data_IF_202455144683
#
_entry.id   IF_202455144683
#
_cell.length_a   1.000
_cell.length_b   1.000
_cell.length_c   1.000
_cell.angle_alpha   90.00
_cell.angle_beta   90.00
_cell.angle_gamma   90.00
#
_symmetry.space_group_name_H-M   'P 1'
#
loop_
_entity.id
_entity.type
_entity.pdbx_description
1 polymer ?
#
# COMPACT_ATOMS: atom_id res chain seq x y z
N UNK A 1 43.23 44.12 -54.87
CA UNK A 1 43.00 42.94 -54.55
C UNK A 1 42.06 42.69 -53.77
N UNK A 2 40.68 42.71 -54.48
CA UNK A 2 40.48 41.64 -55.55
C UNK A 2 40.35 40.04 -55.62
N UNK A 3 39.82 39.51 -54.66
CA UNK A 3 38.68 38.55 -55.76
C UNK A 3 37.82 37.50 -54.63
N UNK A 4 36.57 37.56 -54.63
CA UNK A 4 35.77 36.38 -55.35
C UNK A 4 35.61 35.00 -54.65
N UNK A 5 34.68 34.12 -54.17
CA UNK A 5 33.45 33.95 -55.04
C UNK A 5 32.58 33.65 -54.10
N UNK A 6 31.24 33.79 -55.16
CA UNK A 6 30.12 33.40 -54.53
C UNK A 6 30.00 31.89 -54.61
N UNK A 7 28.52 31.45 -53.92
CA UNK A 7 27.69 29.97 -54.40
C UNK A 7 28.36 29.27 -53.34
N UNK A 8 27.79 28.55 -53.18
CA UNK A 8 26.76 27.20 -52.71
C UNK A 8 25.82 27.58 -52.09
N UNK A 9 24.73 28.02 -52.99
CA UNK A 9 23.58 27.36 -52.77
C UNK A 9 22.95 26.65 -52.07
N UNK A 10 21.84 27.37 -51.17
CA UNK A 10 20.38 26.27 -51.15
C UNK A 10 20.64 25.14 -50.97
N UNK A 11 20.01 24.32 -49.67
CA UNK A 11 19.69 23.30 -49.94
C UNK A 11 19.07 23.01 -48.26
N UNK A 12 17.41 22.96 -48.45
CA UNK A 12 16.93 22.63 -47.49
C UNK A 12 16.50 23.32 -46.26
N UNK A 13 15.39 24.27 -46.00
CA UNK A 13 13.85 23.40 -45.94
C UNK A 13 13.77 23.40 -44.58
N UNK A 14 13.18 23.77 -43.52
CA UNK A 14 11.92 23.80 -42.66
C UNK A 14 11.63 22.01 -41.98
N UNK A 15 11.83 22.62 -40.80
CA UNK A 15 10.88 22.07 -39.28
C UNK A 15 11.35 22.35 -38.48
N UNK A 16 11.11 22.47 -37.17
CA UNK A 16 9.90 22.62 -36.45
C UNK A 16 10.77 22.92 -34.74
N UNK A 17 9.83 23.55 -34.07
CA UNK A 17 10.71 23.29 -32.82
C UNK A 17 10.29 22.28 -32.00
N UNK A 18 11.06 21.41 -31.17
CA UNK A 18 11.21 20.93 -30.13
C UNK A 18 11.38 21.19 -28.48
N UNK A 19 10.96 21.71 -27.66
CA UNK A 19 11.26 21.63 -26.66
C UNK A 19 11.17 20.66 -25.55
N UNK A 20 12.53 19.90 -25.36
CA UNK A 20 12.82 18.64 -24.57
C UNK A 20 14.46 18.27 -24.31
N UNK A 21 14.75 17.59 -23.49
CA UNK A 21 16.14 17.31 -23.32
C UNK A 21 17.06 17.43 -21.86
N UNK A 22 16.30 17.05 -20.90
CA UNK A 22 17.05 17.36 -19.48
C UNK A 22 16.89 15.79 -19.79
N UNK A 23 18.50 14.81 -18.88
CA UNK A 23 18.49 13.49 -19.26
C UNK A 23 17.61 12.93 -17.50
N UNK A 24 16.91 11.83 -17.90
CA UNK A 24 16.10 11.16 -16.62
C UNK A 24 17.87 11.17 -15.46
N UNK A 25 16.75 11.63 -14.18
CA UNK A 25 17.53 11.35 -13.02
C UNK A 25 17.89 9.55 -12.94
N UNK A 26 19.01 8.91 -12.94
CA UNK A 26 19.60 7.78 -12.80
C UNK A 26 19.56 7.23 -11.31
N UNK A 27 18.18 6.31 -10.91
CA UNK A 27 18.47 6.40 -9.65
C UNK A 27 19.64 5.10 -8.96
N UNK A 28 19.97 5.34 -7.68
CA UNK A 28 20.98 4.52 -7.27
C UNK A 28 20.86 3.30 -7.57
N UNK A 29 22.04 2.37 -7.81
CA UNK A 29 21.77 0.85 -8.21
C UNK A 29 21.70 0.64 -6.81
N UNK A 30 20.57 -0.81 -7.24
CA UNK A 30 19.74 -1.45 -5.75
C UNK A 30 20.69 -2.31 -5.25
N UNK A 31 21.85 -2.71 -5.55
CA UNK A 31 22.74 -4.05 -5.05
C UNK A 31 23.62 -3.24 -4.27
N UNK A 32 23.11 -1.56 -3.49
CA UNK A 32 24.02 -1.25 -2.57
C UNK A 32 22.81 -1.24 -1.38
N UNK A 33 21.42 -1.37 -1.25
CA UNK A 33 20.99 -1.08 -0.35
C UNK A 33 20.34 -2.49 0.39
N UNK A 34 20.60 -3.84 -0.22
CA UNK A 34 20.15 -5.30 0.01
C UNK A 34 21.23 -5.73 1.11
N UNK A 35 22.68 -5.05 0.37
CA UNK A 35 23.87 -5.25 1.42
C UNK A 35 23.25 -5.09 2.83
N UNK A 36 22.58 -3.62 3.05
CA UNK A 36 22.49 -3.13 4.53
C UNK A 36 21.47 -3.90 5.35
N UNK A 37 20.11 -4.17 4.19
CA UNK A 37 19.47 -5.35 4.95
C UNK A 37 19.68 -6.34 5.30
N UNK A 38 21.26 -7.00 4.73
CA UNK A 38 21.52 -8.32 4.94
C UNK A 38 22.60 -8.05 6.55
N UNK A 39 22.95 -7.21 6.53
CA UNK A 39 24.12 -6.70 7.81
C UNK A 39 23.03 -6.52 9.11
N UNK A 40 22.09 -5.78 8.70
CA UNK A 40 20.97 -5.68 9.73
C UNK A 40 20.23 -6.95 10.20
N UNK A 41 20.38 -7.56 9.35
CA UNK A 41 18.99 -8.85 9.66
C UNK A 41 20.29 -9.98 10.48
N UNK A 42 21.69 -10.39 10.17
CA UNK A 42 22.96 -10.93 10.64
C UNK A 42 23.21 -10.27 11.69
N UNK A 43 22.84 -8.85 12.18
CA UNK A 43 23.22 -8.21 13.40
C UNK A 43 21.73 -8.60 14.48
N UNK A 44 20.45 -8.31 13.81
CA UNK A 44 19.26 -8.48 14.63
C UNK A 44 19.23 -10.32 15.11
N UNK A 45 19.69 -11.16 14.33
CA UNK A 45 20.26 -12.80 14.47
C UNK A 45 21.28 -12.66 15.24
N UNK A 46 22.39 -12.48 15.47
CA UNK A 46 23.65 -12.12 16.09
C UNK A 46 22.88 -11.60 17.99
N UNK A 47 22.10 -10.94 17.87
CA UNK A 47 22.04 -10.06 18.91
C UNK A 47 20.90 -11.18 19.33
N UNK A 48 19.95 -12.00 18.75
CA UNK A 48 19.12 -12.28 19.46
C UNK A 48 19.25 -13.55 20.12
N UNK A 49 20.56 -14.04 19.64
CA UNK A 49 21.11 -15.63 19.35
C UNK A 49 22.09 -15.23 21.26
N UNK A 50 22.60 -13.97 21.04
CA UNK A 50 23.44 -13.73 22.50
C UNK A 50 22.69 -13.51 23.19
N UNK A 51 21.33 -12.99 23.17
CA UNK A 51 20.54 -12.92 24.36
C UNK A 51 19.73 -13.87 24.83
N UNK A 52 19.61 -14.58 23.76
CA UNK A 52 19.34 -16.09 24.21
C UNK A 52 19.98 -17.22 24.94
N UNK A 53 21.21 -16.86 24.26
CA UNK A 53 22.56 -17.54 25.23
C UNK A 53 22.53 -16.93 26.78
N UNK A 54 22.34 -15.53 27.13
CA UNK A 54 22.56 -15.17 28.47
C UNK A 54 21.32 -15.66 29.41
N UNK A 55 20.09 -15.45 28.89
CA UNK A 55 18.66 -16.07 28.92
C UNK A 55 18.25 -16.80 28.82
N UNK A 56 18.46 -18.71 29.29
CA UNK A 56 17.78 -19.60 28.20
C UNK A 56 16.26 -19.71 28.30
N UNK A 57 15.90 -19.25 29.38
CA UNK A 57 14.10 -19.34 29.83
C UNK A 57 13.55 -18.78 29.28
N UNK A 58 14.10 -17.09 28.96
CA UNK A 58 13.44 -16.49 28.00
C UNK A 58 13.72 -16.63 26.58
N UNK A 59 14.78 -16.95 25.72
CA UNK A 59 15.34 -17.73 24.69
C UNK A 59 14.33 -18.47 24.27
N UNK A 60 14.11 -19.18 24.98
CA UNK A 60 12.87 -20.76 24.21
C UNK A 60 11.56 -20.41 24.25
N UNK A 61 11.38 -19.13 25.17
CA UNK A 61 9.61 -18.63 24.96
C UNK A 61 9.72 -17.84 23.91
N UNK A 62 10.98 -17.27 23.85
CA UNK A 62 10.73 -16.25 22.23
C UNK A 62 10.54 -16.95 20.79
N UNK A 63 11.58 -18.00 21.19
CA UNK A 63 11.28 -18.81 19.87
C UNK A 63 10.62 -19.59 20.03
N UNK A 64 9.34 -19.92 20.91
CA UNK A 64 7.56 -20.73 20.42
C UNK A 64 6.98 -19.35 20.02
N UNK A 65 7.09 -18.45 20.71
CA UNK A 65 6.45 -17.08 20.13
C UNK A 65 6.72 -16.90 18.77
N UNK A 66 8.00 -16.79 18.06
CA UNK A 66 8.27 -16.57 16.81
C UNK A 66 7.58 -17.75 15.77
N UNK A 67 7.67 -19.04 16.46
CA UNK A 67 7.42 -20.09 15.48
C UNK A 67 6.17 -20.09 15.44
N UNK A 68 5.38 -19.70 16.55
CA UNK A 68 3.80 -19.43 16.26
C UNK A 68 3.53 -18.47 15.82
N UNK A 69 3.79 -17.21 15.86
CA UNK A 69 3.86 -16.64 14.59
C UNK A 69 4.05 -16.77 13.38
N UNK A 70 5.26 -17.66 12.95
CA UNK A 70 5.44 -17.90 11.78
C UNK A 70 4.65 -18.95 11.08
N UNK A 71 4.25 -19.99 11.71
CA UNK A 71 2.98 -20.78 11.79
C UNK A 71 1.64 -20.41 11.29
N UNK A 72 1.07 -19.73 11.77
CA UNK A 72 -0.30 -18.61 12.24
C UNK A 72 -0.07 -17.39 10.55
N UNK A 73 1.11 -17.18 10.39
CA UNK A 73 1.01 -16.21 9.30
C UNK A 73 1.22 -17.15 7.60
N UNK A 74 1.67 -18.86 7.76
CA UNK A 74 1.65 -19.13 7.19
C UNK A 74 0.18 -20.15 6.65
N UNK A 75 -0.56 -20.11 7.47
CA UNK A 75 -1.69 -20.67 7.75
C UNK A 75 -3.14 -19.62 7.16
N UNK A 76 -3.02 -18.12 7.83
CA UNK A 76 -3.73 -17.11 7.39
C UNK A 76 -3.88 -16.54 5.53
N UNK A 77 -2.44 -17.02 5.36
CA UNK A 77 -2.05 -16.30 3.72
C UNK A 77 -2.74 -17.01 2.99
N UNK A 78 -3.37 -18.11 2.78
CA UNK A 78 -4.05 -18.88 1.49
C UNK A 78 -5.23 -18.33 1.89
N UNK A 79 -5.81 -18.44 3.36
CA UNK A 79 -7.11 -18.02 3.42
C UNK A 79 -7.56 -16.69 3.42
N UNK A 80 -6.64 -15.36 3.53
CA UNK A 80 -6.96 -14.37 3.15
C UNK A 80 -7.07 -14.35 1.40
N UNK A 81 -6.01 -14.68 0.77
CA UNK A 81 -6.03 -14.54 -0.76
C UNK A 81 -7.11 -15.30 -1.54
N UNK A 82 -7.72 -16.56 -0.60
CA UNK A 82 -9.15 -16.44 -0.93
C UNK A 82 -10.15 -16.07 -0.79
N UNK A 83 -10.21 -15.21 0.64
CA UNK A 83 -11.25 -14.47 0.89
C UNK A 83 -11.12 -13.41 0.11
N UNK A 84 -10.17 -12.96 -0.47
CA UNK A 84 -9.68 -11.55 -1.26
C UNK A 84 -10.10 -12.04 -2.90
N UNK A 85 -10.26 -12.93 -2.93
CA UNK A 85 -10.60 -13.67 -4.68
C UNK A 85 -12.24 -13.65 -4.42
N UNK A 86 -12.78 -13.91 -3.55
CA UNK A 86 -14.20 -13.88 -3.33
C UNK A 86 -14.75 -12.52 -2.79
N UNK A 87 -14.28 -11.58 -2.21
CA UNK A 87 -14.62 -10.10 -2.21
C UNK A 87 -14.24 -9.65 -3.62
N UNK A 88 -13.09 -9.67 -4.29
CA UNK A 88 -12.75 -9.01 -5.49
C UNK A 88 -14.44 -9.34 -6.69
N UNK A 89 -14.90 -10.47 -6.26
CA UNK A 89 -16.16 -10.85 -7.26
C UNK A 89 -17.58 -10.52 -6.51
N UNK A 90 -17.61 -10.29 -5.05
CA UNK A 90 -18.80 -9.92 -4.61
C UNK A 90 -18.85 -8.29 -4.73
N UNK A 91 -17.79 -7.43 -5.03
CA UNK A 91 -17.99 -6.37 -4.26
C UNK A 91 -17.77 -5.68 -5.60
N UNK A 92 -18.90 -4.94 -6.05
CA UNK A 92 -18.81 -4.28 -7.49
C UNK A 92 -18.08 -2.76 -7.62
N UNK A 93 -17.53 -2.87 -8.69
CA UNK A 93 -16.40 -1.71 -9.27
C UNK A 93 -17.42 -0.12 -8.77
N UNK A 94 -18.96 -0.09 -9.35
CA UNK A 94 -19.72 0.76 -9.10
C UNK A 94 -19.62 1.38 -6.90
N UNK A 95 -20.24 0.72 -6.79
CA UNK A 95 -20.33 0.74 -5.31
C UNK A 95 -18.89 1.15 -4.71
N UNK A 96 -17.95 0.86 -4.92
CA UNK A 96 -16.42 0.89 -4.76
C UNK A 96 -16.21 2.88 -5.02
N UNK A 97 -16.50 2.86 -6.32
CA UNK A 97 -16.46 4.44 -6.76
C UNK A 97 -17.44 5.32 -6.23
N UNK A 98 -18.35 4.79 -5.70
CA UNK A 98 -19.86 5.29 -5.31
C UNK A 98 -18.99 5.96 -4.02
N UNK A 99 -18.97 5.17 -3.12
CA UNK A 99 -18.26 5.25 -1.87
C UNK A 99 -17.15 5.47 -1.18
N UNK A 100 -16.26 5.07 -2.26
CA UNK A 100 -14.65 4.69 -1.65
C UNK A 100 -14.08 5.60 -2.41
N UNK A 101 -14.61 5.91 -3.98
CA UNK A 101 -13.65 6.80 -4.93
C UNK A 101 -14.03 8.62 -4.86
N UNK A 102 -13.22 9.09 -5.65
CA UNK A 102 -12.43 10.50 -5.56
C UNK A 102 -13.90 11.27 -5.87
N UNK A 103 -14.61 11.12 -5.86
CA UNK A 103 -16.11 11.82 -5.97
C UNK A 103 -17.28 11.63 -4.92
N UNK A 104 -15.95 10.86 -4.06
CA UNK A 104 -17.32 10.58 -2.60
C UNK A 104 -17.02 11.42 -1.47
N UNK A 105 -16.08 12.61 -1.87
CA UNK A 105 -15.87 13.62 -1.05
C UNK A 105 -15.30 12.97 0.95
N UNK A 106 -15.95 13.81 1.83
CA UNK A 106 -15.80 13.65 2.96
C UNK A 106 -16.55 11.98 3.60
N UNK A 107 -17.69 12.09 2.46
CA UNK A 107 -18.52 10.76 2.97
C UNK A 107 -17.01 9.48 3.10
N UNK A 108 -16.96 9.50 1.95
CA UNK A 108 -15.71 8.18 1.78
C UNK A 108 -14.76 7.83 3.18
N UNK A 109 -14.36 9.19 3.64
CA UNK A 109 -13.61 9.06 4.62
C UNK A 109 -14.25 8.23 5.92
N UNK A 110 -15.12 8.54 6.07
CA UNK A 110 -16.16 7.99 7.22
C UNK A 110 -16.20 7.03 7.06
N UNK A 111 -16.53 6.26 5.56
CA UNK A 111 -17.18 5.07 5.72
C UNK A 111 -15.81 4.03 5.69
N UNK A 112 -14.73 4.70 4.37
CA UNK A 112 -13.39 3.73 5.24
C UNK A 112 -13.07 3.75 6.83
N UNK A 113 -13.38 4.81 7.22
CA UNK A 113 -13.24 4.30 8.96
C UNK A 113 -13.59 3.27 9.07
N UNK A 114 -15.06 3.54 9.45
CA UNK A 114 -15.90 2.58 9.57
C UNK A 114 -15.53 0.74 9.22
N UNK A 115 -15.21 1.38 7.59
CA UNK A 115 -15.18 -0.04 7.24
C UNK A 115 -13.62 -1.07 7.77
N UNK A 116 -12.60 0.50 8.43
CA UNK A 116 -11.46 -0.77 8.64
C UNK A 116 -11.63 -0.60 10.50
N UNK A 117 -12.57 -0.09 10.83
CA UNK A 117 -13.19 -0.97 12.68
C UNK A 117 -13.39 -2.12 12.60
N UNK A 118 -14.06 -2.71 11.58
CA UNK A 118 -15.04 -3.67 11.72
C UNK A 118 -14.28 -5.05 11.82
N UNK A 119 -13.09 -5.33 10.95
CA UNK A 119 -12.08 -6.69 10.86
C UNK A 119 -11.51 -6.30 12.10
N UNK A 120 -11.31 -7.48 12.77
CA UNK A 120 -10.77 -7.99 13.88
C UNK A 120 -9.57 -9.41 13.49
N UNK A 121 -8.39 -8.62 12.41
CA UNK A 121 -7.84 -9.34 11.98
C UNK A 121 -6.28 -9.19 12.31
N UNK A 122 -5.06 -9.84 11.97
CA UNK A 122 -4.01 -9.23 11.71
C UNK A 122 -3.86 -7.96 10.51
N UNK A 123 -2.88 -7.29 10.54
CA UNK A 123 -3.11 -5.60 10.02
C UNK A 123 -2.54 -6.17 8.27
N UNK A 124 -1.86 -7.39 8.16
CA UNK A 124 -1.20 -7.70 6.87
C UNK A 124 -2.31 -8.22 5.83
N UNK A 125 -3.66 -8.49 6.83
CA UNK A 125 -4.63 -9.37 6.30
C UNK A 125 -5.38 -7.76 5.18
N UNK A 126 -5.36 -6.53 5.82
CA UNK A 126 -5.74 -4.84 5.20
C UNK A 126 -5.30 -4.44 4.13
N UNK A 127 -3.74 -4.92 3.66
CA UNK A 127 -3.29 -4.62 2.86
C UNK A 127 -3.22 -5.20 1.15
N UNK A 128 -3.75 -6.62 0.93
CA UNK A 128 -4.40 -7.07 -0.07
C UNK A 128 -6.03 -6.54 -0.40
N UNK A 129 -6.57 -6.37 0.43
CA UNK A 129 -7.82 -5.88 1.23
C UNK A 129 -8.02 -4.38 0.31
N UNK A 130 -6.93 -3.56 1.06
CA UNK A 130 -6.77 -2.09 0.50
C UNK A 130 -6.18 -2.41 -1.21
N UNK A 131 -4.98 -2.63 -1.42
CA UNK A 131 -4.89 -2.57 -2.81
C UNK A 131 -5.84 -3.43 -4.07
N UNK A 132 -6.82 -3.86 -3.49
CA UNK A 132 -7.89 -4.73 -4.40
C UNK A 132 -8.82 -3.85 -4.53
N UNK A 133 -9.43 -2.77 -3.45
CA UNK A 133 -9.98 -1.46 -3.62
C UNK A 133 -9.38 -0.35 -4.04
N UNK A 134 -8.64 -0.13 -4.06
CA UNK A 134 -7.64 0.73 -4.68
C UNK A 134 -7.75 0.54 -6.27
N UNK A 135 -7.27 -0.86 -6.40
CA UNK A 135 -7.75 -1.21 -8.15
C UNK A 135 -9.23 -1.19 -8.64
N UNK A 136 -10.26 -1.14 -7.85
CA UNK A 136 -11.68 -0.66 -7.87
C UNK A 136 -11.75 0.58 -7.87
N UNK A 137 -10.74 1.77 -7.91
CA UNK A 137 -11.21 2.89 -8.23
C UNK A 137 -11.47 3.94 -6.68
N UNK A 138 -10.76 3.23 -5.51
CA UNK A 138 -11.37 3.54 -4.12
C UNK A 138 -9.75 4.58 -4.44
N UNK A 139 -10.02 6.22 -3.16
CA UNK A 139 -9.20 6.95 -3.41
C UNK A 139 -8.17 6.87 -2.29
N UNK A 140 -6.89 7.36 -2.67
CA UNK A 140 -5.68 6.76 -1.63
C UNK A 140 -5.66 6.90 -0.51
N UNK A 141 -6.44 8.45 -0.12
CA UNK A 141 -7.03 8.64 1.07
C UNK A 141 -7.93 8.28 2.12
N UNK A 142 -8.87 7.44 1.37
CA UNK A 142 -9.77 6.63 1.70
C UNK A 142 -9.43 5.55 2.37
N UNK A 143 -8.45 5.15 1.73
CA UNK A 143 -7.63 3.94 1.67
C UNK A 143 -6.48 3.96 3.05
N UNK A 144 -5.66 4.96 2.60
CA UNK A 144 -5.03 5.26 4.51
C UNK A 144 -5.74 5.62 5.33
N UNK A 145 -7.08 5.93 4.97
CA UNK A 145 -7.44 6.46 6.34
C UNK A 145 -8.27 4.64 7.24
N UNK A 146 -8.83 3.80 6.54
CA UNK A 146 -8.95 2.63 6.27
C UNK A 146 -8.08 1.78 7.11
N UNK A 147 -6.27 1.89 6.30
CA UNK A 147 -5.92 1.53 7.29
C UNK A 147 -5.05 1.70 8.64
N UNK A 148 -5.30 2.80 8.76
CA UNK A 148 -5.03 3.63 9.87
C UNK A 148 -6.59 3.22 10.89
N UNK A 149 -7.95 2.86 10.43
CA UNK A 149 -8.53 2.40 11.19
C UNK A 149 -8.79 1.48 11.76
N UNK A 150 -7.83 0.79 10.77
CA UNK A 150 -7.71 -1.38 11.40
C UNK A 150 -6.43 -0.62 12.19
N UNK A 151 -5.79 -0.26 12.12
CA UNK A 151 -4.12 -0.42 13.19
C UNK A 151 -4.78 0.00 14.91
N UNK A 152 -5.59 1.32 14.40
CA UNK A 152 -5.58 1.29 15.70
C UNK A 152 -6.57 1.58 16.66
N UNK A 153 -8.02 1.28 16.14
CA UNK A 153 -9.54 1.02 16.64
C UNK A 153 -9.49 -0.53 15.97
N UNK A 154 -8.97 -1.27 17.36
CA UNK A 154 -9.07 -2.63 18.00
C UNK A 154 -10.31 -2.72 18.41
N UNK A 155 -11.93 -3.01 18.32
CA UNK A 155 -12.31 -2.85 19.15
C UNK A 155 -12.17 -3.60 20.50
N UNK A 156 -10.89 -4.71 20.65
CA UNK A 156 -11.19 -5.85 22.13
C UNK A 156 -10.17 -4.98 22.62
N UNK A 157 -9.38 -3.85 22.13
CA UNK A 157 -8.29 -2.92 22.67
C UNK A 157 -9.01 -2.30 23.36
N UNK A 158 -9.24 -1.68 22.44
CA UNK A 158 -10.79 -0.07 22.84
C UNK A 158 -11.40 -0.48 24.14
N UNK A 159 -12.22 -1.58 24.55
CA UNK A 159 -12.82 -2.34 25.72
C UNK A 159 -11.82 -2.37 26.59
N UNK A 160 -10.63 -3.19 26.67
CA UNK A 160 -10.02 -2.80 27.42
C UNK A 160 -9.68 -1.60 28.11
N UNK A 161 -9.29 -0.73 27.31
CA UNK A 161 -8.57 0.60 27.69
C UNK A 161 -9.92 1.06 28.21
N UNK A 162 -11.09 1.21 27.83
CA UNK A 162 -12.35 1.94 28.45
C UNK A 162 -12.77 1.17 30.17
N UNK A 163 -12.54 -0.06 30.38
CA UNK A 163 -12.60 -0.95 31.65
C UNK A 163 -11.25 -0.16 32.41
N UNK A 164 -10.24 -0.21 31.87
CA UNK A 164 -8.80 -0.26 32.79
C UNK A 164 -9.23 1.46 32.82
N UNK A 165 -8.85 2.39 32.13
CA UNK A 165 -8.38 4.06 32.03
C UNK A 165 -9.81 4.73 32.05
N UNK A 166 -10.59 4.34 31.89
CA UNK A 166 -12.46 4.76 32.10
C UNK A 166 -12.52 5.65 30.76
N UNK A 167 -13.95 6.17 30.82
CA UNK A 167 -14.66 6.16 29.31
C UNK A 167 -13.97 8.05 29.00
N UNK A 168 -13.61 8.60 29.62
CA UNK A 168 -13.13 9.87 29.35
C UNK A 168 -12.18 9.64 28.65
N UNK A 169 -10.99 8.85 28.99
CA UNK A 169 -9.33 8.75 28.36
C UNK A 169 -9.87 8.17 27.05
N UNK A 170 -10.51 7.47 27.21
CA UNK A 170 -10.69 6.33 25.77
C UNK A 170 -11.56 7.02 24.86
N UNK A 171 -12.68 7.72 24.99
CA UNK A 171 -13.04 8.64 23.87
C UNK A 171 -12.53 9.42 23.58
N UNK A 172 -11.07 10.16 24.06
CA UNK A 172 -10.55 11.29 23.87
C UNK A 172 -9.18 10.73 22.75
N UNK A 173 -8.82 9.59 23.33
CA UNK A 173 -7.61 9.14 22.52
C UNK A 173 -8.71 8.33 21.04
N UNK A 174 -9.50 7.96 20.93
CA UNK A 174 -10.67 7.52 19.92
C UNK A 174 -10.87 8.71 19.01
N UNK A 175 -11.38 9.64 19.50
CA UNK A 175 -11.10 11.39 19.12
C UNK A 175 -10.12 12.03 18.26
N UNK A 176 -9.04 11.80 19.39
CA UNK A 176 -7.69 12.14 19.07
C UNK A 176 -7.43 11.68 17.44
N UNK A 177 -7.47 9.79 17.54
CA UNK A 177 -7.40 9.32 16.33
C UNK A 177 -7.92 9.77 15.31
N UNK A 178 -9.40 9.60 14.96
CA UNK A 178 -9.92 10.03 14.55
C UNK A 178 -9.47 11.30 13.82
N UNK A 179 -9.51 12.48 14.53
CA UNK A 179 -9.25 13.39 14.47
C UNK A 179 -7.69 13.77 13.36
N UNK A 180 -6.79 13.33 13.77
CA UNK A 180 -5.40 12.56 13.35
C UNK A 180 -5.37 12.01 11.52
N UNK A 181 -6.00 10.83 11.87
CA UNK A 181 -6.23 10.36 10.70
C UNK A 181 -6.53 10.68 9.66
N UNK A 182 -7.80 11.64 9.23
CA UNK A 182 -8.38 11.89 8.62
C UNK A 182 -7.49 13.23 7.70
N UNK A 183 -6.94 13.94 8.28
CA UNK A 183 -5.50 14.86 7.91
C UNK A 183 -4.12 14.14 7.31
N UNK A 184 -3.84 13.36 7.82
CA UNK A 184 -2.97 12.23 7.86
C UNK A 184 -3.11 11.58 6.11
N UNK A 185 -4.47 10.89 6.00
CA UNK A 185 -5.02 10.19 4.75
C UNK A 185 -4.37 11.40 3.63
N UNK A 186 -5.02 12.69 3.69
CA UNK A 186 -5.05 13.68 2.94
C UNK A 186 -3.86 13.71 2.78
N UNK A 187 -2.86 13.99 3.34
CA UNK A 187 -1.70 14.98 3.65
C UNK A 187 -1.03 13.69 2.85
N UNK A 188 -0.94 12.34 3.30
CA UNK A 188 -0.51 11.61 2.27
C UNK A 188 -1.07 10.96 0.54
N UNK A 189 -2.13 11.23 0.50
CA UNK A 189 -2.11 11.49 -0.81
C UNK A 189 -1.74 12.61 -1.83
N UNK A 190 -1.80 13.73 -0.91
CA UNK A 190 -1.00 14.91 -1.35
C UNK A 190 0.41 14.86 -1.71
N UNK A 191 1.26 13.80 -0.72
CA UNK A 191 2.37 13.52 -1.07
C UNK A 191 2.62 12.38 -2.26
N UNK A 192 1.92 11.31 -1.80
CA UNK A 192 1.45 10.65 -3.22
C UNK A 192 1.44 11.30 -4.89
N UNK A 193 0.94 12.42 -4.81
CA UNK A 193 0.62 12.60 -5.67
C UNK A 193 1.57 13.56 -6.62
N UNK A 194 2.46 14.18 -5.48
CA UNK A 194 3.81 14.59 -5.92
C UNK A 194 5.07 13.71 -6.30
N UNK A 195 4.58 12.63 -6.05
CA UNK A 195 6.25 11.72 -6.35
C UNK A 195 5.68 10.56 -7.41
N UNK A 196 4.52 10.71 -8.06
CA UNK A 196 4.12 9.79 -8.96
C UNK A 196 2.77 10.13 -9.40
N UNK A 197 2.57 11.26 -10.63
CA UNK A 197 1.71 11.07 -11.47
C UNK A 197 0.90 9.56 -12.06
N UNK A 198 1.42 8.45 -12.00
CA UNK A 198 0.76 7.41 -12.32
C UNK A 198 0.89 6.29 -11.40
N UNK A 199 0.53 5.91 -10.49
CA UNK A 199 0.35 4.23 -10.30
C UNK A 199 0.40 4.01 -11.59
N UNK A 200 1.91 3.37 -11.60
CA UNK A 200 1.52 2.70 -13.04
C UNK A 200 -0.16 2.25 -13.23
N UNK A 201 -0.46 1.61 -14.23
CA UNK A 201 -1.59 0.79 -14.65
C UNK A 201 -0.41 -0.94 -14.04
N UNK A 202 -1.32 -1.35 -12.70
CA UNK A 202 -0.62 -2.53 -12.58
C UNK A 202 -0.86 -3.72 -13.74
N UNK A 203 0.66 -3.81 -13.87
CA UNK A 203 0.74 -4.69 -15.47
C UNK A 203 -0.03 -5.79 -15.31
N UNK A 204 -1.40 -6.12 -16.26
CA UNK A 204 -2.22 -7.06 -16.36
C UNK A 204 -1.19 -8.29 -16.91
N UNK A 205 0.31 -8.24 -16.36
CA UNK A 205 1.13 -9.64 -16.39
C UNK A 205 0.92 -10.26 -14.77
N UNK A 206 0.86 -8.93 -13.99
CA UNK A 206 0.83 -9.24 -12.46
C UNK A 206 -0.56 -10.03 -11.82
N UNK A 207 -1.20 -9.71 -12.50
CA UNK A 207 -2.73 -9.78 -12.41
C UNK A 207 -2.80 -11.69 -12.84
N UNK A 208 -2.54 -11.71 -14.15
CA UNK A 208 -2.49 -13.09 -14.93
C UNK A 208 -1.49 -13.95 -13.86
N UNK A 209 -0.34 -13.58 -13.24
CA UNK A 209 0.25 -14.55 -12.63
C UNK A 209 -0.42 -14.76 -10.69
N UNK A 210 -1.29 -13.73 -10.79
CA UNK A 210 -2.15 -14.17 -8.97
C UNK A 210 -3.11 -15.30 -9.82
N UNK A 211 -3.58 -15.25 -10.91
CA UNK A 211 -4.78 -15.51 -11.89
C UNK A 211 -4.29 -16.92 -12.32
N UNK A 212 -3.44 -17.42 -12.34
CA UNK A 212 -2.49 -19.00 -12.95
C UNK A 212 -2.01 -19.37 -11.45
N UNK A 213 -1.76 -18.59 -10.43
CA UNK A 213 -1.50 -19.20 -9.42
C UNK A 213 -2.55 -19.67 -8.58
N UNK A 214 -3.71 -18.99 -8.68
CA UNK A 214 -5.24 -19.30 -8.12
C UNK A 214 -5.90 -20.08 -8.77
N UNK A 215 -5.83 -20.17 -10.12
CA UNK A 215 -6.70 -21.12 -11.06
C UNK A 215 -8.15 -20.61 -11.02
N UNK A 216 -8.68 -19.11 -10.34
CA UNK A 216 -9.76 -18.61 -11.26
C UNK A 216 -9.82 -17.77 -12.06
N UNK A 217 -9.95 -17.92 -13.30
CA UNK A 217 -10.30 -17.02 -14.20
C UNK A 217 -12.22 -16.56 -13.99
N UNK A 218 -12.27 -15.13 -13.62
CA UNK A 218 -12.85 -14.39 -13.61
C UNK A 218 -13.55 -14.17 -15.10
N UNK A 219 -14.57 -14.12 -15.11
CA UNK A 219 -15.59 -13.95 -16.25
C UNK A 219 -15.75 -12.77 -16.68
N UNK A 220 -14.74 -11.80 -18.11
CA UNK A 220 -14.76 -11.85 -19.10
C UNK A 220 -15.43 -10.42 -18.96
N UNK A 221 -14.58 -9.57 -19.56
CA UNK A 221 -14.55 -8.04 -20.34
C UNK A 221 -15.93 -7.74 -20.96
N UNK A 222 -17.22 -7.07 -20.17
CA UNK A 222 -17.82 -7.00 -21.29
C UNK A 222 -17.35 -4.88 -21.82
N UNK A 223 -16.73 -4.92 -22.01
CA UNK A 223 -16.39 -3.72 -23.03
C UNK A 223 -16.64 -4.16 -24.87
N UNK A 224 -18.28 -4.70 -24.96
CA UNK A 224 -18.69 -4.99 -26.61
C UNK A 224 -19.95 -4.79 -26.18
N UNK A 225 -20.59 -3.59 -26.76
CA UNK A 225 -22.26 -3.71 -26.72
C UNK A 225 -23.19 -2.27 -26.17
#
# INVERSE_FOLDING_TARGET
MSENDTDDDKKARVTDGDSSGQPPSAKPPLRKRIRWDYVFLTLSVVALVTLSLIFPDKGSRAGKVVWEYVKEMIFILPAVMVLMGLFAVWVERDLVVKYLGKGSGGKGLVIALLLGTLPTGPLYVAFPLAAMLLKKGARVANMVVFLSAWACIKLPLELMEFQFMGWRFALLRLGLTVALVIPMGVLAERLYRRREPAVRDFDPAEVKEVEVALGVELPGDVSSG
#
